data_IF_216333971878
#
_entry.id   IF_216333971878
#
_cell.length_a   1.000
_cell.length_b   1.000
_cell.length_c   1.000
_cell.angle_alpha   90.00
_cell.angle_beta   90.00
_cell.angle_gamma   90.00
#
_symmetry.space_group_name_H-M   'P 1'
#
loop_
_entity.id
_entity.type
_entity.pdbx_description
1 polymer ?
#
# COMPACT_ATOMS: atom_id res chain seq x y z
N UNK A 1 -17.96 19.59 22.03
CA UNK A 1 -17.90 18.43 21.39
C UNK A 1 -18.03 18.59 19.54
N UNK A 2 -19.44 19.12 19.25
CA UNK A 2 -19.98 19.30 17.88
C UNK A 2 -18.74 20.42 17.31
N UNK A 3 -18.18 21.10 17.74
CA UNK A 3 -16.93 21.94 17.13
C UNK A 3 -15.39 20.96 17.22
N UNK A 4 -15.33 20.42 17.57
CA UNK A 4 -14.07 19.41 17.14
C UNK A 4 -14.19 18.63 15.98
N UNK A 5 -15.41 17.65 16.50
CA UNK A 5 -15.80 17.13 15.43
C UNK A 5 -15.75 17.70 13.57
N UNK A 6 -16.31 19.01 13.73
CA UNK A 6 -16.49 19.78 12.85
C UNK A 6 -14.90 19.94 11.83
N UNK A 7 -14.30 20.55 13.09
CA UNK A 7 -12.54 20.93 12.30
C UNK A 7 -11.80 19.46 11.69
N UNK A 8 -12.42 18.58 12.48
CA UNK A 8 -11.53 17.13 12.01
C UNK A 8 -12.16 16.77 10.91
N UNK A 9 -13.50 16.62 10.53
CA UNK A 9 -14.27 16.51 8.85
C UNK A 9 -13.68 17.52 8.06
N UNK A 10 -12.88 18.58 8.39
CA UNK A 10 -12.70 19.72 7.39
C UNK A 10 -11.56 19.49 7.02
N UNK A 11 -11.01 18.79 7.71
CA UNK A 11 -9.23 18.85 7.72
C UNK A 11 -9.05 17.44 6.84
N UNK A 12 -9.81 16.51 7.21
CA UNK A 12 -9.65 15.06 6.47
C UNK A 12 -10.48 15.78 4.79
N UNK A 13 -11.45 16.74 4.76
CA UNK A 13 -11.81 16.90 3.03
C UNK A 13 -10.40 17.76 2.79
N UNK A 14 -10.29 18.59 3.29
CA UNK A 14 -8.89 19.36 3.07
C UNK A 14 -7.57 18.27 2.04
N UNK A 15 -7.03 17.03 2.75
CA UNK A 15 -6.61 16.11 2.98
C UNK A 15 -7.28 15.46 1.61
N UNK A 16 -8.67 15.05 1.93
CA UNK A 16 -9.04 14.25 0.40
C UNK A 16 -8.87 14.87 -0.73
N UNK A 17 -8.94 16.34 -0.88
CA UNK A 17 -9.00 17.31 -2.46
C UNK A 17 -8.07 17.41 -2.62
N UNK A 18 -7.01 17.30 -1.63
CA UNK A 18 -5.28 17.33 -1.87
C UNK A 18 -4.83 16.45 -2.54
N UNK A 19 -5.57 15.21 -2.60
CA UNK A 19 -5.09 13.63 -3.05
C UNK A 19 -5.61 14.10 -4.18
N UNK A 20 -6.99 14.09 -4.42
CA UNK A 20 -7.39 14.25 -5.46
C UNK A 20 -6.86 15.29 -6.86
N UNK A 21 -6.25 16.15 -6.11
CA UNK A 21 -5.65 17.04 -6.95
C UNK A 21 -4.20 16.73 -7.14
N UNK A 22 -3.70 15.96 -6.70
CA UNK A 22 -2.61 14.99 -7.05
C UNK A 22 -2.54 14.37 -8.41
N UNK A 23 -3.75 13.67 -8.24
CA UNK A 23 -4.13 12.37 -8.98
C UNK A 23 -4.56 12.98 -10.61
N UNK A 24 -5.59 14.01 -10.10
CA UNK A 24 -5.82 14.97 -11.45
C UNK A 24 -4.67 15.78 -12.16
N UNK A 25 -3.97 15.80 -11.56
CA UNK A 25 -2.51 16.76 -12.18
C UNK A 25 -1.70 16.09 -12.79
N UNK A 26 -1.70 14.66 -12.43
CA UNK A 26 -0.69 13.40 -12.65
C UNK A 26 -0.10 13.37 -14.47
N UNK A 27 -1.34 13.62 -14.99
CA UNK A 27 -0.95 13.69 -16.74
C UNK A 27 0.13 14.73 -17.00
N UNK A 28 -0.30 15.94 -16.31
CA UNK A 28 0.44 17.32 -17.05
C UNK A 28 2.19 17.03 -16.09
N UNK A 29 1.63 16.40 -14.96
CA UNK A 29 3.45 16.58 -14.38
C UNK A 29 4.19 15.41 -15.43
N UNK A 30 4.15 14.80 -15.27
CA UNK A 30 4.23 13.43 -15.95
C UNK A 30 4.88 13.82 -17.35
N UNK A 31 3.62 14.40 -18.41
CA UNK A 31 4.33 15.11 -19.40
C UNK A 31 5.14 16.11 -19.42
N UNK A 32 5.39 17.13 -18.25
CA UNK A 32 6.60 17.58 -18.46
C UNK A 32 7.52 17.51 -17.97
N UNK A 33 7.81 16.22 -17.48
CA UNK A 33 9.13 15.16 -17.31
C UNK A 33 9.69 14.85 -18.86
N UNK A 34 8.38 14.55 -19.24
CA UNK A 34 9.02 13.64 -20.99
C UNK A 34 9.12 15.11 -21.65
N UNK A 35 8.90 15.87 -22.03
CA UNK A 35 9.21 17.34 -22.42
C UNK A 35 10.35 18.24 -21.99
N UNK A 36 11.11 17.60 -20.61
CA UNK A 36 12.14 17.90 -20.32
C UNK A 36 13.30 16.75 -20.87
N UNK A 37 12.78 15.89 -21.47
CA UNK A 37 14.08 14.98 -21.89
C UNK A 37 13.93 15.63 -23.57
N UNK A 38 12.71 15.66 -24.14
CA UNK A 38 13.12 16.28 -25.27
C UNK A 38 13.68 17.60 -25.80
N UNK A 39 13.75 18.19 -24.79
CA UNK A 39 14.75 19.48 -24.82
C UNK A 39 16.10 19.18 -24.55
N UNK A 40 16.36 18.58 -23.79
CA UNK A 40 17.56 17.75 -23.25
C UNK A 40 18.01 16.90 -24.64
N UNK A 41 17.70 16.05 -25.13
CA UNK A 41 18.07 15.51 -26.34
C UNK A 41 18.31 16.79 -27.70
N UNK A 42 17.74 17.59 -28.20
CA UNK A 42 17.87 18.76 -28.67
C UNK A 42 18.59 19.46 -28.53
N UNK A 43 19.33 19.25 -27.69
CA UNK A 43 20.86 20.22 -26.91
C UNK A 43 21.69 19.22 -27.88
N UNK A 44 21.52 18.50 -27.65
CA UNK A 44 22.63 17.51 -28.61
C UNK A 44 23.26 17.77 -29.69
N UNK A 45 24.68 18.03 -29.61
CA UNK A 45 25.12 17.53 -31.15
C UNK A 45 24.43 17.00 -32.43
N UNK A 46 24.50 17.23 -33.24
CA UNK A 46 23.46 16.78 -34.46
C UNK A 46 24.09 15.71 -35.26
N UNK A 47 25.50 15.20 -34.71
CA UNK A 47 25.97 13.81 -35.22
C UNK A 47 25.52 13.00 -33.72
N UNK A 48 25.02 13.19 -32.59
CA UNK A 48 24.53 12.60 -31.53
C UNK A 48 22.84 11.94 -31.88
N UNK A 49 22.64 13.87 -31.74
CA UNK A 49 20.78 13.04 -32.56
C UNK A 49 20.67 11.96 -33.75
N UNK A 50 21.88 12.54 -34.58
CA UNK A 50 21.55 11.19 -35.56
C UNK A 50 21.67 9.56 -35.24
N UNK A 51 22.78 9.64 -34.33
CA UNK A 51 22.91 8.36 -33.40
C UNK A 51 21.51 7.46 -32.52
N UNK A 52 20.72 8.58 -32.10
CA UNK A 52 19.85 8.23 -30.92
C UNK A 52 18.61 8.93 -31.83
N UNK A 53 18.42 8.61 -32.93
CA UNK A 53 17.48 9.26 -33.67
C UNK A 53 16.26 8.53 -33.09
N UNK A 54 16.31 7.34 -32.43
CA UNK A 54 15.08 6.62 -31.77
C UNK A 54 14.87 7.16 -30.74
N UNK A 55 14.81 8.05 -29.94
CA UNK A 55 15.15 8.75 -28.72
C UNK A 55 13.40 9.45 -28.85
N UNK A 56 13.35 9.95 -30.53
CA UNK A 56 11.99 10.95 -30.76
C UNK A 56 10.90 9.72 -30.63
N UNK A 57 10.74 8.52 -31.07
CA UNK A 57 10.02 7.50 -31.05
C UNK A 57 9.92 7.15 -29.73
N UNK A 58 10.46 6.91 -28.86
CA UNK A 58 10.80 6.68 -26.97
C UNK A 58 9.59 8.16 -26.56
N UNK A 59 10.52 9.12 -26.71
CA UNK A 59 9.36 10.40 -26.40
C UNK A 59 8.01 9.81 -26.80
N UNK A 60 7.36 9.86 -28.15
CA UNK A 60 6.05 9.82 -28.16
C UNK A 60 5.59 8.25 -27.81
N UNK A 61 6.05 7.38 -27.16
CA UNK A 61 5.58 6.50 -26.79
C UNK A 61 5.50 6.58 -25.16
N UNK A 62 6.48 7.26 -24.79
CA UNK A 62 6.60 7.69 -22.96
C UNK A 62 5.03 8.50 -22.92
N UNK A 63 4.36 9.36 -23.51
CA UNK A 63 3.26 10.16 -23.76
C UNK A 63 2.05 9.36 -23.85
N UNK A 64 2.31 8.58 -24.46
CA UNK A 64 0.98 7.24 -24.89
C UNK A 64 1.04 6.66 -23.83
N UNK A 65 2.30 6.29 -22.82
CA UNK A 65 2.57 5.39 -21.82
C UNK A 65 1.48 6.67 -20.53
N UNK A 66 2.25 7.59 -20.51
CA UNK A 66 1.21 8.72 -19.24
C UNK A 66 0.24 8.74 -19.91
N UNK A 67 -0.33 8.80 -20.97
CA UNK A 67 -2.26 9.00 -21.16
C UNK A 67 -2.59 7.63 -20.51
N UNK A 68 -1.93 6.58 -20.86
CA UNK A 68 -3.02 4.92 -20.53
C UNK A 68 -2.77 5.13 -18.74
N UNK A 69 -1.78 5.45 -18.24
CA UNK A 69 -1.60 5.54 -16.61
C UNK A 69 -2.82 6.75 -16.30
N UNK A 70 -2.45 8.11 -16.72
CA UNK A 70 -3.90 8.93 -16.58
C UNK A 70 -5.62 8.31 -16.74
N UNK A 71 -6.01 7.68 -17.81
CA UNK A 71 -6.84 6.88 -18.01
C UNK A 71 -7.23 6.54 -16.77
N UNK A 72 -6.32 5.38 -16.17
CA UNK A 72 -6.99 4.69 -15.14
C UNK A 72 -7.08 5.72 -13.68
N UNK A 73 -6.11 6.39 -13.59
CA UNK A 73 -6.54 7.26 -13.10
C UNK A 73 -7.82 8.19 -12.68
N UNK A 74 -7.87 8.73 -13.84
CA UNK A 74 -9.22 9.53 -13.63
C UNK A 74 -10.61 8.22 -13.62
N UNK A 75 -10.22 7.11 -14.37
CA UNK A 75 -11.80 6.12 -14.45
C UNK A 75 -11.93 5.83 -12.72
N UNK A 76 -10.64 5.77 -11.58
CA UNK A 76 -10.86 5.51 -10.39
C UNK A 76 -11.45 7.14 -9.60
N UNK A 77 -11.19 8.13 -10.13
CA UNK A 77 -11.47 9.31 -9.50
C UNK A 77 -13.05 9.44 -9.94
N UNK A 78 -13.73 9.17 -11.43
CA UNK A 78 -14.77 9.11 -11.51
C UNK A 78 -16.62 8.56 -10.48
N UNK A 79 -15.53 7.44 -9.69
CA UNK A 79 -16.33 6.51 -9.30
C UNK A 79 -16.87 7.31 -7.85
N UNK A 80 -15.81 8.74 -7.76
CA UNK A 80 -15.83 9.38 -6.49
C UNK A 80 -16.76 10.74 -6.88
N UNK A 81 -17.35 10.85 -7.88
CA UNK A 81 -17.70 12.09 -8.84
C UNK A 81 -19.44 12.20 -8.54
N UNK A 82 -20.12 11.14 -8.27
CA UNK A 82 -21.50 10.67 -8.42
C UNK A 82 -21.94 11.41 -7.04
N UNK A 83 -23.59 11.83 -7.20
CA UNK A 83 -24.42 12.60 -6.39
C UNK A 83 -24.66 11.45 -5.09
N UNK A 84 -24.36 10.33 -5.15
CA UNK A 84 -24.66 9.32 -4.32
C UNK A 84 -23.62 9.12 -3.50
N UNK A 85 -22.21 9.46 -3.76
CA UNK A 85 -21.26 9.82 -2.79
C UNK A 85 -21.26 11.11 -1.74
N UNK A 86 -20.57 10.51 -0.31
CA UNK A 86 -20.84 11.86 0.64
C UNK A 86 -20.37 12.73 0.88
N UNK A 87 -20.58 13.71 0.49
CA UNK A 87 -20.09 15.37 0.59
C UNK A 87 -18.63 15.24 0.26
N UNK A 88 -18.46 14.55 2.11
CA UNK A 88 -16.46 15.23 2.12
C UNK A 88 -15.69 13.72 1.45
N UNK A 89 -16.68 13.30 0.93
CA UNK A 89 -15.65 12.32 0.01
C UNK A 89 -15.98 12.50 -1.70
N UNK A 90 -16.40 13.64 -1.95
CA UNK A 90 -16.98 13.31 -3.63
C UNK A 90 -15.65 14.29 -4.22
N UNK A 91 -15.09 14.00 -5.43
CA UNK A 91 -13.97 14.62 -5.91
C UNK A 91 -14.27 15.94 -6.55
N UNK A 92 -13.45 17.28 -6.13
CA UNK A 92 -13.63 18.01 -6.75
C UNK A 92 -13.61 18.24 -8.15
N UNK A 93 -14.36 19.63 -9.04
CA UNK A 93 -14.40 19.62 -10.41
C UNK A 93 -12.84 19.58 -10.72
N UNK A 94 -12.45 19.43 -11.72
CA UNK A 94 -11.15 19.44 -12.15
C UNK A 94 -10.52 21.15 -12.31
N UNK A 95 -10.00 21.59 -11.76
CA UNK A 95 -9.84 23.03 -12.21
C UNK A 95 -8.94 23.30 -13.08
N UNK A 96 -9.09 24.47 -14.06
CA UNK A 96 -9.08 24.80 -14.99
C UNK A 96 -7.15 24.76 -15.55
N UNK A 97 -7.12 25.15 -16.89
CA UNK A 97 -5.50 24.97 -17.33
C UNK A 97 -5.48 26.43 -17.45
N UNK A 98 -4.00 27.34 -17.19
CA UNK A 98 -3.78 28.41 -17.63
C UNK A 98 -4.13 28.45 -18.80
N UNK A 99 -3.43 30.14 -19.54
CA UNK A 99 -3.14 30.46 -21.05
C UNK A 99 -2.10 29.54 -21.85
N UNK A 100 -1.08 28.41 -20.78
CA UNK A 100 -0.30 27.74 -21.18
C UNK A 100 -0.85 26.46 -21.13
N UNK A 101 -1.74 26.21 -20.82
CA UNK A 101 -1.79 24.92 -20.57
C UNK A 101 -1.87 24.11 -19.17
N UNK A 102 -1.14 24.62 -18.30
CA UNK A 102 -0.62 24.33 -16.85
C UNK A 102 -1.76 24.36 -16.20
N UNK A 103 -1.96 23.38 -15.21
CA UNK A 103 -2.95 23.20 -14.28
C UNK A 103 -3.15 24.39 -13.21
N UNK A 104 -3.71 24.75 -12.88
CA UNK A 104 -3.69 26.25 -12.30
C UNK A 104 -3.55 26.04 -10.34
N UNK A 105 -3.64 24.50 -10.04
CA UNK A 105 -3.09 24.39 -8.94
C UNK A 105 -2.07 23.43 -8.77
N UNK A 106 -0.39 24.56 -8.44
CA UNK A 106 0.53 23.49 -8.36
C UNK A 106 0.60 22.74 -7.02
N UNK A 107 0.73 21.47 -7.52
CA UNK A 107 0.99 19.93 -7.15
C UNK A 107 2.08 20.50 -6.44
N UNK A 108 2.03 19.69 -5.17
CA UNK A 108 3.38 19.60 -4.68
C UNK A 108 4.23 18.67 -4.95
N UNK A 109 5.58 18.57 -5.26
CA UNK A 109 6.34 17.53 -6.18
C UNK A 109 6.17 16.20 -5.33
N UNK A 110 6.03 16.40 -3.61
CA UNK A 110 6.40 15.29 -3.01
C UNK A 110 4.55 14.46 -2.87
N UNK A 111 3.35 15.24 -3.73
CA UNK A 111 1.86 14.39 -4.12
C UNK A 111 2.14 13.86 -5.06
N UNK A 112 2.66 14.53 -6.09
CA UNK A 112 2.64 13.77 -7.52
C UNK A 112 3.60 12.23 -7.72
N UNK A 113 4.54 12.29 -6.91
CA UNK A 113 5.58 11.26 -6.54
C UNK A 113 4.62 9.99 -5.76
N UNK A 114 4.06 10.34 -4.79
CA UNK A 114 2.82 9.45 -4.41
C UNK A 114 2.15 8.81 -5.52
N UNK A 115 1.55 9.49 -6.41
CA UNK A 115 0.70 9.02 -7.48
C UNK A 115 1.23 7.64 -8.27
N UNK A 116 2.61 8.54 -8.89
CA UNK A 116 3.53 7.36 -9.08
C UNK A 116 3.75 6.52 -8.54
N UNK A 117 4.13 6.27 -7.10
CA UNK A 117 3.80 5.37 -6.01
C UNK A 117 3.12 4.16 -6.13
N UNK A 118 1.89 4.89 -6.39
CA UNK A 118 0.48 3.98 -6.15
C UNK A 118 0.69 3.03 -7.72
N UNK A 119 1.26 3.40 -8.82
CA UNK A 119 1.19 3.36 -9.86
C UNK A 119 2.14 1.49 -9.65
N UNK A 120 3.54 1.94 -8.67
CA UNK A 120 4.34 0.60 -8.43
C UNK A 120 3.47 -0.16 -7.82
N UNK A 121 2.87 0.05 -6.56
CA UNK A 121 1.81 -0.71 -5.66
C UNK A 121 1.29 -1.62 -6.76
N UNK A 122 0.50 -0.97 -7.45
CA UNK A 122 -0.62 -2.00 -8.62
C UNK A 122 0.42 -2.88 -9.08
N UNK A 123 1.06 -2.34 -9.63
CA UNK A 123 2.24 -3.15 -10.65
C UNK A 123 2.49 -4.75 -8.70
N UNK A 124 3.18 -4.47 -7.85
CA UNK A 124 3.46 -5.24 -7.51
C UNK A 124 2.08 -6.34 -6.82
N UNK A 125 1.04 -5.42 -5.99
CA UNK A 125 -0.01 -5.95 -5.34
C UNK A 125 -1.04 -6.78 -7.12
N UNK A 126 -0.98 -6.37 -7.70
CA UNK A 126 -2.07 -6.89 -8.88
C UNK A 126 -1.64 -7.22 -10.29
N UNK A 127 -0.48 -7.19 -10.23
CA UNK A 127 0.13 -7.38 -11.83
C UNK A 127 0.34 -8.98 -11.12
N UNK A 128 0.59 -10.15 -12.45
CA UNK A 128 0.84 -11.73 -12.55
C UNK A 128 2.49 -11.44 -12.41
N UNK A 129 3.46 -10.57 -12.72
CA UNK A 129 4.81 -10.31 -13.38
C UNK A 129 5.43 -10.07 -11.88
N UNK A 130 4.41 -9.83 -10.39
CA UNK A 130 5.34 -9.69 -8.87
C UNK A 130 4.81 -10.50 -8.45
N UNK A 131 4.09 -11.78 -9.07
CA UNK A 131 3.36 -12.52 -7.59
C UNK A 131 4.85 -13.59 -7.55
N UNK A 132 6.33 -13.68 -8.08
CA UNK A 132 7.00 -13.68 -7.34
C UNK A 132 7.35 -12.68 -6.18
N UNK A 133 7.58 -11.19 -5.85
CA UNK A 133 7.69 -10.46 -5.08
C UNK A 133 6.57 -10.49 -3.63
N UNK A 134 5.37 -11.23 -4.23
CA UNK A 134 4.38 -11.56 -3.54
C UNK A 134 4.44 -12.84 -2.88
N UNK A 135 5.01 -13.39 -3.35
CA UNK A 135 5.42 -14.97 -3.06
C UNK A 135 6.73 -14.25 -1.64
N UNK A 136 7.56 -13.87 -1.97
CA UNK A 136 8.54 -13.57 -0.72
C UNK A 136 8.00 -12.16 0.38
N UNK A 137 7.01 -12.22 0.09
CA UNK A 137 6.25 -10.87 1.39
C UNK A 137 4.85 -11.32 2.25
N UNK A 138 3.76 -11.98 1.22
CA UNK A 138 3.20 -12.41 1.79
C UNK A 138 3.13 -13.90 2.31
N UNK A 139 3.84 -14.57 1.22
CA UNK A 139 3.89 -16.22 1.48
C UNK A 139 4.73 -16.32 2.72
N UNK A 140 5.39 -15.67 3.44
CA UNK A 140 6.30 -16.27 4.42
C UNK A 140 4.35 -16.28 5.89
N UNK A 141 3.76 -14.92 6.18
CA UNK A 141 2.92 -14.48 6.79
C UNK A 141 1.57 -15.14 6.45
N UNK A 142 1.00 -16.11 4.99
CA UNK A 142 0.53 -16.69 5.34
C UNK A 142 0.55 -18.27 5.38
N UNK A 143 1.93 -18.73 5.02
CA UNK A 143 2.38 -20.36 5.77
C UNK A 143 2.21 -19.93 7.36
N UNK A 144 2.32 -18.88 7.96
CA UNK A 144 2.36 -18.94 9.65
C UNK A 144 1.03 -19.34 9.78
N UNK A 145 0.18 -17.98 9.58
CA UNK A 145 -1.23 -18.23 9.97
C UNK A 145 -1.85 -19.22 9.40
N UNK A 146 -1.88 -20.45 8.29
CA UNK A 146 -2.13 -21.38 7.63
C UNK A 146 -1.91 -22.55 8.91
N UNK A 147 -0.66 -22.71 9.29
CA UNK A 147 -0.14 -23.63 10.03
C UNK A 147 -0.64 -23.35 11.45
N UNK A 148 -0.83 -21.79 12.16
CA UNK A 148 -1.06 -22.08 13.97
C UNK A 148 -2.53 -21.95 13.47
N UNK A 149 -3.11 -21.48 12.48
CA UNK A 149 -4.82 -21.03 12.71
C UNK A 149 -5.82 -21.50 11.67
N UNK A 150 -5.60 -22.86 11.27
CA UNK A 150 -6.29 -23.51 9.82
C UNK A 150 -7.53 -23.28 10.06
N UNK A 151 -8.18 -22.76 9.10
CA UNK A 151 -9.86 -22.28 8.68
C UNK A 151 -10.54 -23.51 8.77
N UNK A 152 -11.60 -23.70 9.14
CA UNK A 152 -12.58 -24.04 9.01
C UNK A 152 -13.03 -25.01 7.76
N UNK A 153 -13.84 -26.17 7.56
CA UNK A 153 -14.10 -26.29 5.79
C UNK A 153 -16.03 -26.13 6.16
N UNK A 154 -15.92 -25.35 5.12
CA UNK A 154 -17.34 -24.43 5.03
C UNK A 154 -18.51 -25.43 5.46
N UNK A 155 -18.21 -26.81 5.27
CA UNK A 155 -19.35 -27.83 5.83
C UNK A 155 -19.22 -27.83 7.51
N UNK A 156 -18.29 -27.95 8.40
CA UNK A 156 -18.28 -28.10 9.36
C UNK A 156 -18.73 -27.18 10.79
N UNK A 157 -19.91 -26.22 10.38
CA UNK A 157 -20.35 -25.24 11.00
C UNK A 157 -19.96 -24.55 11.75
N UNK A 158 -18.82 -24.04 11.53
CA UNK A 158 -17.66 -23.22 12.70
C UNK A 158 -18.13 -21.82 11.85
N UNK A 159 -17.40 -20.84 12.72
CA UNK A 159 -17.16 -19.58 12.28
C UNK A 159 -15.76 -19.67 11.83
N UNK A 160 -15.48 -18.60 10.51
CA UNK A 160 -14.28 -18.28 10.26
C UNK A 160 -13.28 -17.53 11.31
N UNK A 161 -12.11 -18.24 11.60
CA UNK A 161 -10.96 -16.94 12.20
C UNK A 161 -11.10 -15.68 11.49
N UNK A 162 -10.90 -14.79 13.00
CA UNK A 162 -10.79 -13.01 12.03
C UNK A 162 -9.23 -12.89 12.29
N UNK A 163 -9.24 -12.21 11.21
CA UNK A 163 -7.72 -11.82 10.96
C UNK A 163 -7.71 -9.96 10.46
N UNK A 164 -7.05 -9.49 11.62
CA UNK A 164 -6.80 -8.19 11.13
C UNK A 164 -5.11 -7.93 9.93
N UNK A 165 -5.33 -7.26 8.94
CA UNK A 165 -4.27 -6.60 8.30
C UNK A 165 -3.87 -5.02 8.72
N UNK A 166 -3.56 -4.36 9.40
CA UNK A 166 -3.44 -3.70 9.66
C UNK A 166 -2.12 -2.96 8.15
N UNK A 167 -2.30 -1.71 7.54
CA UNK A 167 -1.10 -1.64 6.80
C UNK A 167 -1.70 -2.00 5.62
N UNK A 168 -3.24 -2.36 4.87
CA UNK A 168 -3.58 -3.62 4.14
C UNK A 168 -2.78 -2.86 2.54
N UNK A 169 -2.32 -1.71 2.36
CA UNK A 169 -2.19 -1.05 0.99
C UNK A 169 -3.48 -1.07 0.19
N UNK A 170 -3.36 -1.61 -0.99
CA UNK A 170 -4.01 -2.00 -2.07
C UNK A 170 -5.23 -3.27 -1.76
N UNK A 171 -5.12 -3.84 -0.60
CA UNK A 171 -6.01 -5.19 -0.31
C UNK A 171 -5.83 -6.31 -0.41
N UNK A 172 -4.50 -6.45 -1.34
CA UNK A 172 -4.13 -8.02 -2.04
C UNK A 172 -3.99 -8.83 -1.23
N UNK A 173 -3.59 -8.77 0.09
CA UNK A 173 -3.12 -9.56 1.05
C UNK A 173 -4.13 -10.08 1.73
N UNK A 174 -4.88 -8.93 1.97
CA UNK A 174 -6.65 -9.21 2.68
C UNK A 174 -7.44 -10.36 1.62
N UNK A 175 -7.38 -10.00 0.71
CA UNK A 175 -8.03 -11.17 -0.14
C UNK A 175 -7.50 -12.47 -0.32
N UNK A 176 -6.00 -11.99 -0.09
CA UNK A 176 -5.51 -13.35 -0.04
C UNK A 176 -5.67 -14.41 1.19
N UNK A 177 -5.52 -13.94 1.93
CA UNK A 177 -5.95 -14.47 3.26
C UNK A 177 -8.14 -14.84 3.22
N UNK A 178 -8.69 -14.02 2.79
CA UNK A 178 -9.66 -14.05 3.06
C UNK A 178 -10.29 -15.81 2.19
N UNK A 179 -9.53 -15.58 0.74
CA UNK A 179 -10.07 -16.37 -0.54
C UNK A 179 -9.72 -18.12 0.65
N UNK A 180 -8.86 -17.82 1.56
CA UNK A 180 -8.60 -19.21 2.62
C UNK A 180 -9.40 -19.90 3.62
N UNK A 181 -10.49 -18.94 3.08
CA UNK A 181 -11.43 -19.29 4.21
C UNK A 181 -11.31 -18.78 5.67
N UNK A 182 -10.81 -17.24 5.81
CA UNK A 182 -10.74 -16.15 6.95
C UNK A 182 -11.94 -15.10 6.92
N UNK A 183 -12.20 -14.89 8.08
CA UNK A 183 -12.74 -13.44 8.27
C UNK A 183 -11.56 -12.50 8.72
N UNK A 184 -11.09 -11.87 6.94
CA UNK A 184 -9.94 -10.64 6.66
C UNK A 184 -10.61 -9.41 7.01
N UNK A 185 -9.89 -8.60 8.00
CA UNK A 185 -9.99 -7.35 7.44
C UNK A 185 -8.98 -6.45 7.38
N UNK A 186 -9.00 -5.28 6.86
CA UNK A 186 -7.90 -4.45 6.25
C UNK A 186 -8.04 -3.63 6.62
N UNK A 187 -6.63 -2.52 7.09
CA UNK A 187 -7.05 -1.50 7.69
C UNK A 187 -5.75 -0.25 7.14
N UNK A 188 -6.08 0.81 6.41
CA UNK A 188 -5.48 1.60 5.67
C UNK A 188 -5.78 2.63 6.40
N UNK A 189 -5.00 3.65 6.31
CA UNK A 189 -4.88 5.25 6.93
C UNK A 189 -5.14 6.02 5.35
N UNK A 190 -3.98 5.21 3.95
CA UNK A 190 -3.63 6.88 2.78
C UNK A 190 -4.87 6.68 2.11
N UNK A 191 -5.35 7.63 1.51
CA UNK A 191 -6.02 8.34 1.03
C UNK A 191 -6.02 7.52 -0.74
N UNK A 192 -4.63 7.65 -0.87
CA UNK A 192 -3.95 7.30 -2.28
C UNK A 192 -4.38 5.79 -2.52
N UNK A 193 -3.75 4.83 -1.23
CA UNK A 193 -3.92 3.33 -1.28
C UNK A 193 -5.43 3.13 -1.33
N UNK A 194 -6.54 3.79 -0.42
CA UNK A 194 -7.67 3.84 0.01
C UNK A 194 -8.68 3.82 -1.77
N UNK A 195 -8.81 4.72 -1.94
CA UNK A 195 -8.86 5.14 -3.13
C UNK A 195 -8.69 4.02 -4.49
N UNK A 196 -7.38 3.53 -4.98
CA UNK A 196 -6.91 2.59 -5.82
C UNK A 196 -7.59 1.22 -5.34
N UNK A 197 -7.12 1.19 -3.90
CA UNK A 197 -7.94 -0.42 -3.20
C UNK A 197 -9.42 -0.66 -3.68
N UNK A 198 -9.89 0.47 -3.30
CA UNK A 198 -11.83 0.48 -3.53
C UNK A 198 -11.91 0.58 -5.32
N UNK A 199 -10.98 1.03 -5.77
CA UNK A 199 -11.47 0.57 -7.03
C UNK A 199 -11.16 -0.50 -8.32
N UNK A 200 -9.87 -1.04 -7.40
CA UNK A 200 -9.89 -2.47 -7.95
C UNK A 200 -10.67 -3.71 -7.70
N UNK A 201 -10.49 -3.63 -6.07
CA UNK A 201 -11.43 -4.11 -5.49
C UNK A 201 -12.89 -4.37 -5.56
N UNK A 202 -13.76 -3.38 -6.05
CA UNK A 202 -14.99 -3.27 -6.59
C UNK A 202 -15.60 -3.18 -7.90
N UNK A 203 -14.89 -2.79 -9.50
CA UNK A 203 -14.88 -2.15 -10.06
C UNK A 203 -14.25 -2.65 -10.97
N UNK A 204 -13.05 -4.02 -11.07
CA UNK A 204 -12.46 -4.83 -11.78
C UNK A 204 -13.73 -5.77 -12.45
N UNK A 205 -14.39 -5.53 -13.53
CA UNK A 205 -14.78 -7.14 -14.02
C UNK A 205 -14.13 -8.31 -14.85
N UNK A 206 -13.53 -7.83 -15.11
CA UNK A 206 -12.09 -9.09 -15.55
C UNK A 206 -10.65 -9.31 -15.08
N UNK A 207 -9.81 -10.47 -15.37
CA UNK A 207 -8.58 -10.39 -14.95
C UNK A 207 -7.96 -9.30 -16.28
N UNK A 208 -6.54 -8.78 -16.14
CA UNK A 208 -6.34 -7.91 -17.22
C UNK A 208 -6.76 -6.89 -17.81
N UNK A 209 -7.97 -6.37 -17.14
CA UNK A 209 -8.87 -5.08 -17.82
C UNK A 209 -8.23 -3.87 -17.63
N UNK A 210 -7.30 -3.32 -16.87
CA UNK A 210 -6.68 -2.39 -17.08
C UNK A 210 -5.07 -2.38 -17.57
N UNK A 211 -4.69 -1.75 -18.33
CA UNK A 211 -2.63 -1.14 -18.41
C UNK A 211 -2.20 -0.13 -17.91
N UNK A 212 -1.64 -0.21 -17.33
CA UNK A 212 -0.60 0.84 -16.64
C UNK A 212 1.29 0.39 -17.61
N UNK A 213 1.71 1.20 -16.72
CA UNK A 213 2.94 1.87 -17.19
C UNK A 213 3.95 2.36 -16.13
N UNK A 214 4.26 1.16 -14.92
CA UNK A 214 4.37 1.97 -13.51
C UNK A 214 6.03 3.14 -13.48
N UNK A 215 6.85 2.39 -14.62
CA UNK A 215 8.07 2.66 -14.93
C UNK A 215 8.49 3.98 -15.41
N UNK A 216 7.50 4.66 -16.65
CA UNK A 216 7.79 5.33 -17.44
C UNK A 216 8.35 6.79 -16.71
N UNK A 217 8.49 7.12 -15.57
CA UNK A 217 8.81 8.50 -14.72
C UNK A 217 9.89 8.40 -15.06
N UNK A 218 11.33 7.76 -15.16
CA UNK A 218 12.90 7.82 -15.05
C UNK A 218 13.38 7.11 -16.30
N UNK A 219 14.03 7.91 -17.24
CA UNK A 219 15.44 7.37 -17.82
C UNK A 219 16.25 6.57 -16.76
N UNK A 220 16.46 6.17 -15.74
CA UNK A 220 17.35 6.08 -14.85
C UNK A 220 17.35 4.39 -14.38
N UNK A 221 18.35 3.16 -14.92
CA UNK A 221 18.89 2.21 -14.68
C UNK A 221 17.43 1.23 -15.20
N UNK A 222 17.61 1.80 -16.44
CA UNK A 222 16.98 1.07 -17.35
C UNK A 222 17.68 0.14 -18.54
N UNK A 223 17.65 -1.67 -18.90
CA UNK A 223 18.47 -1.46 -19.64
C UNK A 223 18.15 -1.91 -21.09
N UNK A 224 16.69 -1.53 -21.58
CA UNK A 224 15.98 -0.91 -22.99
C UNK A 224 14.85 0.14 -22.37
N UNK A 225 14.89 0.95 -23.44
CA UNK A 225 13.49 1.66 -23.48
C UNK A 225 12.13 0.83 -23.44
N UNK A 226 12.05 -0.68 -24.04
CA UNK A 226 11.08 -1.29 -23.97
C UNK A 226 11.05 -1.86 -22.59
N UNK A 227 12.10 -1.84 -21.53
CA UNK A 227 11.47 -1.62 -20.44
C UNK A 227 11.36 -0.89 -19.34
N UNK A 228 11.85 0.10 -19.98
CA UNK A 228 10.85 1.31 -19.20
C UNK A 228 9.77 1.56 -19.97
N UNK A 229 9.17 1.26 -20.94
CA UNK A 229 7.64 1.47 -21.60
C UNK A 229 7.08 0.72 -21.21
N UNK A 230 7.68 -0.32 -20.39
CA UNK A 230 6.61 -1.53 -20.34
C UNK A 230 4.96 -1.64 -19.71
N UNK A 231 4.32 -2.42 -20.43
CA UNK A 231 3.14 -2.69 -20.00
C UNK A 231 2.36 -3.39 -19.16
N UNK A 232 2.34 -3.05 -18.25
CA UNK A 232 1.24 -4.08 -16.79
C UNK A 232 -0.26 -4.02 -16.65
N UNK A 233 -0.10 -5.05 -16.44
CA UNK A 233 -1.46 -5.39 -16.78
C UNK A 233 -1.84 -5.86 -15.49
N UNK A 234 -3.12 -5.34 -15.13
CA UNK A 234 -4.14 -4.85 -13.81
C UNK A 234 -5.66 -5.46 -13.78
N UNK A 235 -6.15 -5.94 -13.03
CA UNK A 235 -5.62 -7.41 -11.89
C UNK A 235 -5.08 -8.49 -12.76
N UNK A 236 -4.32 -8.97 -11.98
CA UNK A 236 -4.23 -10.22 -12.44
C UNK A 236 -5.31 -11.42 -12.35
N UNK A 237 -6.44 -11.23 -11.15
CA UNK A 237 -7.28 -11.78 -10.53
C UNK A 237 -8.31 -11.02 -9.89
N UNK A 238 -9.38 -10.76 -10.24
CA UNK A 238 -10.38 -9.79 -10.06
C UNK A 238 -11.03 -10.46 -8.74
N UNK A 239 -11.19 -9.12 -7.39
CA UNK A 239 -11.69 -9.73 -6.12
C UNK A 239 -12.60 -10.93 -6.12
N UNK A 240 -14.11 -10.43 -7.05
CA UNK A 240 -14.72 -11.15 -6.93
C UNK A 240 -15.07 -12.43 -7.38
N UNK A 241 -13.66 -13.27 -7.86
CA UNK A 241 -13.67 -14.30 -8.86
C UNK A 241 -12.16 -15.20 -7.84
N UNK A 242 -12.31 -14.79 -6.85
CA UNK A 242 -11.22 -15.05 -5.49
C UNK A 242 -11.50 -16.37 -5.03
N UNK A 243 -12.89 -16.87 -5.22
CA UNK A 243 -13.06 -18.22 -4.09
C UNK A 243 -13.42 -18.08 -2.78
N UNK A 244 -13.55 -16.66 -2.52
CA UNK A 244 -14.04 -16.50 -0.85
C UNK A 244 -15.23 -17.53 -0.32
N UNK A 245 -16.11 -17.26 -1.26
CA UNK A 245 -17.89 -18.08 -1.26
C UNK A 245 -17.31 -19.19 -1.33
N UNK A 246 -16.54 -20.01 -2.14
CA UNK A 246 -16.65 -20.86 -1.88
C UNK A 246 -15.94 -21.68 -0.52
N UNK A 247 -14.75 -20.83 0.22
CA UNK A 247 -14.08 -21.60 1.12
C UNK A 247 -14.90 -20.80 2.54
N UNK A 248 -16.08 -19.98 2.07
CA UNK A 248 -16.50 -19.27 3.72
C UNK A 248 -15.96 -18.31 4.20
N UNK A 249 -14.78 -17.75 3.73
CA UNK A 249 -13.82 -16.42 3.67
C UNK A 249 -14.45 -14.90 3.44
N UNK A 250 -14.68 -13.96 3.98
CA UNK A 250 -15.04 -12.69 3.74
C UNK A 250 -13.53 -11.64 4.00
N UNK A 251 -13.84 -11.05 3.07
CA UNK A 251 -12.93 -9.67 3.73
C UNK A 251 -14.07 -8.46 3.44
N UNK A 252 -12.96 -7.40 4.24
CA UNK A 252 -13.56 -6.14 4.56
C UNK A 252 -12.39 -4.64 4.71
N UNK A 253 -12.34 -3.72 4.53
CA UNK A 253 -11.72 -2.61 4.64
C UNK A 253 -12.25 -1.72 5.55
N UNK A 254 -11.31 -1.25 6.66
CA UNK A 254 -11.55 -0.04 7.35
C UNK A 254 -10.32 1.05 6.84
N UNK A 255 -11.01 2.51 6.80
CA UNK A 255 -10.75 3.31 6.62
C UNK A 255 -9.97 4.29 7.97
N UNK A 256 -8.98 4.14 8.64
CA UNK A 256 -8.31 5.49 9.71
C UNK A 256 -7.20 4.70 9.81
N UNK A 257 -6.81 5.96 11.19
CA UNK A 257 -5.63 5.65 11.37
C UNK A 257 -5.51 3.92 12.53
N UNK A 258 -4.51 3.37 12.30
CA UNK A 258 -4.24 2.04 13.26
C UNK A 258 -4.88 2.54 14.75
N UNK A 259 -4.31 3.31 15.61
CA UNK A 259 -4.30 3.22 16.70
C UNK A 259 -5.72 3.88 17.19
N UNK A 260 -6.12 4.46 16.03
CA UNK A 260 -7.52 5.28 16.50
C UNK A 260 -8.74 4.10 16.48
N UNK A 261 -8.67 3.12 15.20
CA UNK A 261 -9.55 2.71 14.62
C UNK A 261 -9.99 0.99 15.68
N UNK A 262 -8.65 0.76 16.55
CA UNK A 262 -8.56 -0.74 16.94
C UNK A 262 -7.77 -0.14 18.27
N UNK A 263 -7.83 0.89 19.09
CA UNK A 263 -7.24 1.49 20.41
C UNK A 263 -8.68 1.35 21.40
N UNK A 264 -9.29 1.14 21.22
CA UNK A 264 -11.07 1.55 21.95
C UNK A 264 -11.50 -0.13 22.32
N UNK A 265 -12.46 -0.09 23.20
CA UNK A 265 -12.69 -0.81 24.06
C UNK A 265 -13.26 -2.42 23.29
N UNK A 266 -14.36 -1.67 21.99
CA UNK A 266 -15.08 -3.02 21.34
C UNK A 266 -14.04 -4.08 20.54
N UNK A 267 -12.78 -3.51 20.50
CA UNK A 267 -11.73 -4.16 19.29
C UNK A 267 -10.69 -5.23 20.76
N UNK A 268 -10.99 -5.22 22.25
CA UNK A 268 -10.29 -5.66 22.78
C UNK A 268 -10.54 -7.53 22.84
N UNK A 269 -9.76 -8.39 22.16
CA UNK A 269 -9.75 -9.90 22.24
C UNK A 269 -10.93 -10.51 21.13
N UNK A 270 -11.01 -9.20 20.32
CA UNK A 270 -11.75 -9.44 19.29
C UNK A 270 -11.05 -10.02 17.80
N UNK A 271 -10.15 -10.27 17.57
CA UNK A 271 -8.99 -11.24 16.90
C UNK A 271 -8.34 -12.45 16.84
N UNK A 272 -8.47 -13.35 16.14
CA UNK A 272 -7.32 -14.39 15.91
C UNK A 272 -6.68 -14.63 15.99
N UNK A 273 -6.02 -13.78 15.22
CA UNK A 273 -4.75 -13.18 14.53
C UNK A 273 -4.61 -11.90 13.88
N UNK A 274 -3.60 -11.24 13.85
CA UNK A 274 -2.94 -9.93 13.54
C UNK A 274 -1.63 -10.29 12.49
N UNK A 275 -1.92 -9.40 11.12
CA UNK A 275 -1.30 -9.81 10.11
C UNK A 275 -0.51 -8.59 10.02
N UNK A 276 0.53 -8.16 10.19
CA UNK A 276 1.41 -6.58 9.98
C UNK A 276 2.29 -7.34 8.42
N UNK A 277 2.47 -6.65 7.40
CA UNK A 277 3.41 -6.44 6.22
C UNK A 277 4.02 -5.46 5.86
N UNK A 278 5.19 -5.34 5.97
CA UNK A 278 5.91 -3.38 6.07
C UNK A 278 4.66 -2.71 6.68
N UNK A 279 4.63 -2.92 8.25
CA UNK A 279 3.77 -2.09 8.54
C UNK A 279 4.41 -1.21 9.93
N UNK A 280 4.86 -2.73 10.48
CA UNK A 280 5.60 -1.34 11.90
C UNK A 280 6.13 -0.46 12.14
N UNK A 281 6.88 -0.26 11.19
CA UNK A 281 8.28 0.84 10.78
C UNK A 281 7.32 1.79 10.50
N UNK A 282 5.98 1.58 10.20
CA UNK A 282 5.34 3.23 9.81
C UNK A 282 4.71 4.06 11.22
N UNK A 283 5.28 3.29 12.04
CA UNK A 283 4.28 4.14 13.36
C UNK A 283 5.46 5.22 13.86
N UNK A 284 4.94 6.16 14.83
CA UNK A 284 5.82 6.96 14.74
C UNK A 284 6.44 6.57 16.52
N UNK A 285 5.43 5.50 17.14
CA UNK A 285 5.89 4.75 17.71
C UNK A 285 5.36 3.23 18.04
N UNK A 286 6.45 2.53 17.75
CA UNK A 286 6.18 1.02 17.60
C UNK A 286 5.43 0.49 18.70
N UNK A 287 5.95 0.63 20.09
CA UNK A 287 5.53 0.29 21.38
C UNK A 287 4.02 0.30 21.45
N UNK A 288 3.39 1.90 21.22
CA UNK A 288 2.28 1.73 20.74
C UNK A 288 1.27 0.65 19.65
N UNK A 289 1.59 0.44 18.76
CA UNK A 289 1.07 -0.47 17.58
C UNK A 289 1.29 -1.83 18.64
N UNK A 290 2.18 -2.02 19.07
CA UNK A 290 2.83 -3.41 19.65
C UNK A 290 1.27 -3.13 21.08
N UNK A 291 0.91 -2.31 21.88
CA UNK A 291 0.17 -2.17 22.52
C UNK A 291 -1.17 -2.83 22.38
N UNK A 292 -1.61 -1.94 20.91
CA UNK A 292 -2.99 -2.08 20.00
C UNK A 292 -3.05 -3.47 19.75
N UNK A 293 -1.66 -3.95 18.94
CA UNK A 293 -1.72 -5.54 18.56
C UNK A 293 -1.93 -6.88 19.37
N UNK A 294 -1.50 -6.25 20.63
CA UNK A 294 -1.79 -7.44 22.10
C UNK A 294 -3.29 -7.00 22.61
N UNK A 295 -3.72 -6.27 22.35
CA UNK A 295 -4.93 -5.83 23.04
C UNK A 295 -6.04 -6.17 22.09
N UNK A 296 -5.79 -6.44 20.73
CA UNK A 296 -6.86 -6.76 19.43
C UNK A 296 -6.82 -7.96 19.61
N UNK A 297 -5.62 -9.32 19.99
CA UNK A 297 -6.02 -9.87 19.70
C UNK A 297 -6.29 -11.09 21.16
N UNK A 298 -6.90 -11.93 20.82
CA UNK A 298 -7.54 -12.90 22.18
C UNK A 298 -6.57 -13.64 22.87
N UNK A 299 -6.52 -13.89 24.15
CA UNK A 299 -5.51 -15.34 24.94
C UNK A 299 -5.41 -15.99 23.86
N UNK A 300 -3.87 -16.34 23.71
CA UNK A 300 -3.41 -17.44 22.29
C UNK A 300 -4.26 -16.96 21.02
N UNK A 301 -3.96 -15.57 20.77
CA UNK A 301 -4.18 -15.74 19.51
C UNK A 301 -2.21 -14.78 18.63
N UNK A 302 -2.46 -14.93 17.61
CA UNK A 302 -1.41 -15.02 17.28
C UNK A 302 -0.51 -13.82 16.00
N UNK A 303 -0.18 -13.11 16.60
CA UNK A 303 0.71 -12.10 15.71
C UNK A 303 1.99 -12.46 14.67
N UNK A 304 1.77 -12.35 13.52
CA UNK A 304 3.03 -12.27 12.49
C UNK A 304 2.82 -11.53 11.70
N UNK A 305 4.41 -11.09 11.92
CA UNK A 305 4.94 -9.73 11.04
C UNK A 305 5.60 -9.73 10.21
N UNK A 306 5.93 -9.22 9.07
CA UNK A 306 7.33 -9.92 8.01
C UNK A 306 7.09 -8.27 7.28
N UNK A 307 8.32 -7.80 7.75
CA UNK A 307 8.93 -6.60 7.01
C UNK A 307 10.17 -5.80 7.44
N UNK A 308 10.80 -4.77 6.95
CA UNK A 308 12.36 -4.43 7.78
C UNK A 308 12.05 -4.00 8.78
N UNK A 309 12.86 -2.62 9.53
CA UNK A 309 12.69 -1.64 10.09
C UNK A 309 13.28 -0.26 9.33
N UNK A 310 12.46 0.70 8.93
CA UNK A 310 12.89 1.50 8.04
C UNK A 310 12.59 2.86 8.31
N UNK A 311 11.58 3.05 9.62
CA UNK A 311 10.88 4.06 10.25
C UNK A 311 10.82 5.33 9.35
N UNK A 312 9.62 5.30 8.95
CA UNK A 312 8.93 6.51 8.11
C UNK A 312 9.13 7.73 8.74
N UNK A 313 9.12 7.64 9.48
CA UNK A 313 9.22 9.53 10.39
C UNK A 313 10.68 9.50 10.85
N UNK A 314 11.57 8.85 10.72
CA UNK A 314 13.32 9.35 10.74
C UNK A 314 13.39 10.48 10.34
N UNK A 315 14.58 11.29 10.65
CA UNK A 315 14.92 12.53 10.29
C UNK A 315 15.88 12.26 9.65
N UNK A 316 15.76 12.79 8.20
CA UNK A 316 16.94 12.79 7.20
C UNK A 316 16.12 11.41 5.62
N UNK A 317 17.05 11.46 4.90
CA UNK A 317 17.30 10.40 3.70
C UNK A 317 16.02 9.97 3.28
N UNK A 318 14.87 11.23 2.96
CA UNK A 318 13.87 11.32 1.96
C UNK A 318 12.43 10.74 2.27
N UNK A 319 12.63 10.75 3.96
CA UNK A 319 11.22 10.32 4.47
C UNK A 319 10.27 11.54 5.35
N UNK A 320 9.25 11.11 5.58
CA UNK A 320 8.43 12.53 5.93
C UNK A 320 8.42 13.27 7.38
N UNK A 321 9.38 12.66 7.77
CA UNK A 321 9.41 13.32 9.86
C UNK A 321 9.99 14.54 9.59
N UNK A 322 9.64 15.64 10.12
CA UNK A 322 10.43 16.49 10.91
C UNK A 322 10.89 16.61 12.26
N UNK A 323 11.24 17.61 12.98
CA UNK A 323 12.02 17.34 13.75
C UNK A 323 10.83 17.51 15.00
N UNK A 324 9.90 18.12 14.76
CA UNK A 324 8.68 18.66 15.90
C UNK A 324 7.48 16.83 16.14
N UNK A 325 7.78 15.96 14.71
CA UNK A 325 7.35 14.56 14.81
C UNK A 325 7.86 13.53 15.69
N UNK A 326 7.74 13.09 16.80
CA UNK A 326 8.16 11.64 17.23
C UNK A 326 7.88 10.47 16.46
N UNK A 327 9.81 10.21 16.78
CA UNK A 327 9.95 8.96 15.81
C UNK A 327 10.65 8.07 16.86
N UNK A 328 10.63 6.93 16.98
CA UNK A 328 11.53 6.30 17.58
C UNK A 328 12.03 4.71 16.98
N UNK A 329 13.28 5.11 16.68
CA UNK A 329 13.87 4.04 15.74
C UNK A 329 14.75 2.75 16.76
N UNK A 330 14.02 2.00 16.86
CA UNK A 330 14.55 0.67 17.38
C UNK A 330 14.98 -0.62 16.75
N UNK A 331 16.07 -1.05 17.48
CA UNK A 331 16.61 -2.20 16.70
C UNK A 331 15.19 -3.33 17.00
N UNK A 332 15.54 -4.17 16.28
CA UNK A 332 14.94 -5.32 15.64
C UNK A 332 15.17 -6.24 17.25
N UNK A 333 16.09 -6.30 18.08
CA UNK A 333 16.22 -6.44 19.53
C UNK A 333 15.23 -5.78 20.42
N UNK A 334 15.12 -4.54 20.57
CA UNK A 334 14.23 -3.68 21.21
C UNK A 334 12.66 -3.83 20.55
N UNK A 335 12.50 -4.01 19.34
CA UNK A 335 11.02 -4.50 19.06
C UNK A 335 10.68 -5.95 19.47
N UNK A 336 11.74 -6.84 19.77
CA UNK A 336 10.96 -8.64 20.35
C UNK A 336 11.40 -7.72 21.95
N UNK A 337 11.77 -7.28 22.12
CA UNK A 337 11.77 -7.17 23.87
C UNK A 337 10.34 -6.33 24.39
N UNK A 338 10.30 -5.22 23.50
CA UNK A 338 8.56 -4.55 23.88
C UNK A 338 7.78 -5.41 23.25
N UNK A 339 7.45 -6.42 22.62
CA UNK A 339 6.50 -7.09 22.22
C UNK A 339 6.94 -8.11 23.54
N UNK A 340 7.25 -8.46 23.53
CA UNK A 340 7.90 -9.73 25.39
C UNK A 340 6.66 -9.09 26.62
N UNK A 341 7.52 -7.75 26.32
CA UNK A 341 6.69 -7.35 27.72
C UNK A 341 5.51 -6.53 27.78
N UNK A 342 5.08 -5.89 26.47
CA UNK A 342 2.94 -6.01 26.30
C UNK A 342 2.50 -7.31 26.31
N UNK A 343 3.07 -8.55 26.54
CA UNK A 343 2.57 -9.82 26.27
C UNK A 343 1.87 -10.50 25.00
N UNK A 344 3.04 -10.47 24.30
CA UNK A 344 3.33 -10.87 22.82
C UNK A 344 4.49 -11.65 23.06
N UNK A 345 4.27 -13.02 23.42
CA UNK A 345 5.66 -14.16 23.47
C UNK A 345 6.01 -14.65 22.33
N UNK A 346 7.40 -13.67 21.47
CA UNK A 346 8.18 -14.11 20.47
C UNK A 346 8.41 -15.74 20.43
N UNK A 347 8.03 -16.13 19.29
CA UNK A 347 8.21 -17.98 19.29
C UNK A 347 8.94 -18.35 18.16
N UNK A 348 8.81 -17.35 16.90
CA UNK A 348 9.61 -17.57 15.87
C UNK A 348 10.30 -16.17 15.51
N UNK A 349 11.41 -16.38 15.19
CA UNK A 349 12.33 -15.16 14.64
C UNK A 349 13.11 -15.29 13.56
N UNK A 350 13.28 -14.98 12.44
CA UNK A 350 13.41 -15.81 11.31
C UNK A 350 13.92 -14.29 9.72
N UNK A 351 15.16 -14.31 8.90
CA UNK A 351 15.47 -13.27 8.36
C UNK A 351 15.20 -13.75 7.03
N UNK A 352 14.72 -13.09 6.15
CA UNK A 352 14.77 -13.52 4.57
C UNK A 352 14.66 -12.16 3.87
N UNK A 353 15.38 -12.57 2.32
CA UNK A 353 15.40 -11.13 1.82
C UNK A 353 13.47 -11.37 1.20
N UNK A 354 13.45 -9.95 0.75
CA UNK A 354 12.45 -9.83 0.03
C UNK A 354 12.44 -7.92 -0.85
N UNK A 355 11.83 -8.59 -1.99
CA UNK A 355 12.01 -6.92 -2.95
C UNK A 355 10.83 -6.07 -2.63
N UNK A 356 10.32 -5.05 -2.44
CA UNK A 356 9.74 -3.78 -2.45
C UNK A 356 9.47 -2.55 -3.64
N UNK A 357 8.12 -3.36 -4.60
CA UNK A 357 8.26 -2.56 -5.88
C UNK A 357 8.90 -2.10 -6.57
N UNK A 358 9.87 -3.59 -6.74
CA UNK A 358 10.81 -3.66 -7.48
C UNK A 358 10.05 -3.77 -9.44
N UNK A 359 11.49 -2.92 -9.93
CA UNK A 359 11.44 -3.60 -11.27
C UNK A 359 11.76 -4.35 -11.43
N UNK A 360 11.45 -5.70 -12.23
CA UNK A 360 12.65 -6.78 -12.26
C UNK A 360 14.25 -6.84 -13.21
N UNK A 361 13.36 -5.79 -14.23
CA UNK A 361 13.76 -5.44 -15.10
C UNK A 361 15.25 -3.83 -14.73
N UNK A 362 15.25 -3.42 -13.99
CA UNK A 362 15.37 -2.63 -13.52
C UNK A 362 17.59 -3.11 -13.01
N UNK A 363 17.86 -1.94 -13.62
CA UNK A 363 19.56 -2.33 -12.98
C UNK A 363 19.86 -2.03 -11.71
N UNK A 364 18.75 -1.32 -11.16
CA UNK A 364 19.03 -1.06 -9.13
C UNK A 364 17.83 -1.84 -9.29
N UNK A 365 18.02 -2.68 -7.67
CA UNK A 365 17.28 -3.32 -7.32
C UNK A 365 17.34 -3.17 -5.78
N UNK A 366 15.89 -2.77 -4.58
CA UNK A 366 15.97 -2.57 -3.68
C UNK A 366 15.54 -4.19 -3.12
N UNK A 367 16.59 -4.71 -1.76
CA UNK A 367 16.28 -5.45 -1.52
C UNK A 367 16.67 -5.90 -0.03
N UNK A 368 15.33 -5.52 0.98
CA UNK A 368 15.23 -5.64 2.42
C UNK A 368 15.75 -7.25 2.95
N UNK A 369 16.54 -7.13 4.20
CA UNK A 369 16.46 -8.66 4.57
C UNK A 369 15.38 -8.36 5.98
N UNK A 370 14.21 -8.61 5.56
CA UNK A 370 12.88 -8.68 6.40
C UNK A 370 12.91 -9.68 7.48
N UNK A 371 12.58 -9.42 8.26
CA UNK A 371 12.28 -10.02 9.80
C UNK A 371 10.99 -10.77 9.79
N UNK A 372 11.07 -12.12 9.68
CA UNK A 372 9.27 -12.78 10.16
C UNK A 372 9.37 -13.03 11.41
N UNK A 373 8.44 -12.51 12.15
CA UNK A 373 8.13 -12.25 13.79
C UNK A 373 6.95 -13.07 14.11
N UNK A 374 6.89 -14.27 14.98
CA UNK A 374 5.48 -14.89 15.19
C UNK A 374 5.38 -14.67 16.82
N UNK A 375 4.51 -14.21 17.06
CA UNK A 375 4.51 -13.81 18.73
C UNK A 375 2.81 -14.49 18.92
N UNK A 376 2.66 -15.03 20.19
CA UNK A 376 1.16 -15.61 20.92
C UNK A 376 1.06 -14.69 21.86
N UNK A 377 0.08 -14.60 22.14
CA UNK A 377 -0.55 -13.36 23.12
C UNK A 377 -0.89 -14.10 24.38
N UNK A 378 -0.34 -13.76 25.46
CA UNK A 378 0.11 -14.63 26.90
C UNK A 378 -1.10 -14.32 27.38
N UNK A 379 -1.88 -15.37 27.74
CA UNK A 379 -3.13 -15.33 28.65
C UNK A 379 -2.95 -14.44 30.09
N UNK A 380 -3.80 -14.02 31.11
CA UNK A 380 -3.62 -13.26 32.01
C UNK A 380 -2.98 -14.23 33.06
N UNK A 381 -3.23 -14.92 32.77
CA UNK A 381 -2.54 -16.03 34.37
C UNK A 381 -1.45 -16.80 34.22
N UNK A 382 -0.85 -16.61 33.08
CA UNK A 382 1.12 -17.02 32.73
C UNK A 382 2.28 -15.87 33.18
N UNK A 383 1.04 -14.35 33.43
CA UNK A 383 1.92 -13.04 33.11
C UNK A 383 2.37 -13.00 34.79
N UNK A 384 1.81 -13.52 35.95
CA UNK A 384 2.50 -13.21 37.23
C UNK A 384 3.16 -14.11 38.20
N UNK A 385 4.30 -14.91 37.19
CA UNK A 385 5.47 -15.37 37.63
C UNK A 385 6.53 -15.46 37.25
N UNK A 386 7.18 -14.38 37.77
CA UNK A 386 8.25 -13.70 36.98
C UNK A 386 8.63 -12.13 37.51
N UNK A 387 8.62 -11.72 39.10
CA UNK A 387 9.06 -10.64 39.55
C UNK A 387 10.51 -10.89 40.25
#
# INVERSE_FOLDING_TARGET
MDGAKAEEVEQEREAFIKICRAIQGYAADAAEEVHRWERMFERLPPAHQTLLAHHRDKHVEAYRCVSRNDKFLQGMLATYMGDDVPPHLRVPPAEGTDATGRSLHRVAPADVEKVRYVLKNLARDWSAEAAGEREQSHGPIIRELTARLPPPKPDEGKYPPRVLIPGAGLGRLVMEIARRGYEAEGNEFSYYMLLTSSYVLNHADDANEWVIHPWVHSNCNHQSDAHQLATVRIPDVPAWSSGMNETGGSMSMCAGDFVECYGDEQNVGAWDSVCTCFFIDTAHNVVEYLQVIARCLKPGGVWINFGPLLYHWAEGAGYVGTEEELSVEMSLDDVCLAANHVGLRIEKREMSESRYTSDPSSMLQTVYNCALLVAVKVGESEGKGGG
#
